data_IF_986750202395
#
_entry.id   IF_986750202395
#
_cell.length_a   1.000
_cell.length_b   1.000
_cell.length_c   1.000
_cell.angle_alpha   90.00
_cell.angle_beta   90.00
_cell.angle_gamma   90.00
#
_symmetry.space_group_name_H-M   'P 1'
#
loop_
_entity.id
_entity.type
_entity.pdbx_description
1 polymer ?
#
# COMPACT_ATOMS: atom_id res chain seq x y z
N UNK A 1 5.30 -3.83 -6.24
CA UNK A 1 5.54 -2.74 -6.58
C UNK A 1 4.20 -2.65 -7.73
N UNK A 2 4.02 -1.85 -8.62
CA UNK A 2 3.39 -1.48 -9.97
C UNK A 2 4.24 -1.09 -10.94
N UNK A 3 3.32 -2.27 -12.38
CA UNK A 3 4.10 -1.80 -13.41
C UNK A 3 3.30 -1.49 -14.44
N UNK A 4 3.56 -0.28 -15.03
CA UNK A 4 2.59 0.18 -15.92
C UNK A 4 2.95 -0.23 -17.32
N UNK A 5 1.58 -0.59 -18.35
CA UNK A 5 2.21 -0.77 -19.24
C UNK A 5 3.53 -0.79 -20.13
N UNK A 6 3.80 -1.70 -20.81
CA UNK A 6 4.90 -1.19 -21.84
C UNK A 6 4.89 -0.22 -22.54
N UNK A 7 3.83 0.08 -23.11
CA UNK A 7 3.14 0.79 -24.39
C UNK A 7 3.14 2.69 -23.49
N UNK A 8 2.71 2.48 -22.33
CA UNK A 8 2.94 3.75 -21.72
C UNK A 8 4.40 4.62 -21.04
N UNK A 9 4.33 5.39 -21.60
CA UNK A 9 5.75 5.66 -21.21
C UNK A 9 6.01 6.18 -20.08
N UNK A 10 6.71 6.45 -19.38
CA UNK A 10 7.14 6.50 -17.71
C UNK A 10 6.21 7.77 -17.62
N UNK A 11 6.31 9.21 -17.86
CA UNK A 11 5.52 10.03 -17.07
C UNK A 11 4.17 9.98 -17.74
N UNK A 12 3.41 9.39 -18.75
CA UNK A 12 1.91 8.77 -18.95
C UNK A 12 1.38 7.86 -18.26
N UNK A 13 2.57 6.78 -17.71
CA UNK A 13 1.78 5.53 -16.82
C UNK A 13 1.84 6.05 -15.26
N UNK A 14 2.82 7.25 -14.89
CA UNK A 14 3.04 8.02 -13.77
C UNK A 14 1.39 8.42 -13.67
N UNK A 15 1.43 9.64 -14.78
CA UNK A 15 -0.28 10.49 -14.53
C UNK A 15 -1.70 9.18 -14.48
N UNK A 16 -1.51 8.50 -15.52
CA UNK A 16 -2.66 7.95 -15.25
C UNK A 16 -2.97 7.21 -14.54
N UNK A 17 -2.21 6.56 -13.88
CA UNK A 17 -2.15 5.39 -12.38
C UNK A 17 -2.34 6.59 -11.35
N UNK A 18 -1.77 7.41 -11.18
CA UNK A 18 -1.93 8.34 -9.70
C UNK A 18 -3.40 9.13 -10.17
N UNK A 19 -3.64 9.25 -11.27
CA UNK A 19 -5.22 10.10 -11.47
C UNK A 19 -6.70 9.32 -11.40
N UNK A 20 -6.04 7.89 -11.49
CA UNK A 20 -6.96 6.74 -11.85
C UNK A 20 -7.08 6.37 -10.42
N UNK A 21 -6.00 6.00 -9.37
CA UNK A 21 -6.28 5.70 -8.03
C UNK A 21 -6.65 6.80 -7.56
N UNK A 22 -6.48 8.21 -7.37
CA UNK A 22 -7.11 9.23 -6.73
C UNK A 22 -8.55 9.27 -6.93
N UNK A 23 -8.77 9.51 -8.29
CA UNK A 23 -10.69 9.20 -8.35
C UNK A 23 -11.14 8.04 -7.68
N UNK A 24 -10.61 7.04 -8.29
CA UNK A 24 -11.03 5.26 -7.40
C UNK A 24 -11.35 5.66 -6.03
N UNK A 25 -10.34 6.49 -5.44
CA UNK A 25 -10.38 6.67 -3.74
C UNK A 25 -11.45 7.97 -3.44
N UNK A 26 -12.04 9.06 -4.50
CA UNK A 26 -12.53 9.73 -4.18
C UNK A 26 -13.88 9.53 -4.48
N UNK A 27 -14.15 8.61 -5.13
CA UNK A 27 -15.88 8.00 -5.59
C UNK A 27 -16.17 6.38 -4.73
N UNK A 28 -14.97 5.85 -4.17
CA UNK A 28 -15.53 4.35 -4.12
C UNK A 28 -14.50 4.32 -2.84
N UNK A 29 -13.82 4.83 -2.45
CA UNK A 29 -12.83 4.85 -0.87
C UNK A 29 -12.80 3.10 -1.23
N UNK A 30 -12.18 2.15 -1.92
CA UNK A 30 -11.96 1.16 -1.94
C UNK A 30 -10.98 0.29 -0.94
N UNK A 31 -10.91 -0.62 -0.66
CA UNK A 31 -9.94 -1.21 0.45
C UNK A 31 -8.67 -2.14 -0.60
N UNK A 32 -9.35 -2.74 -1.46
CA UNK A 32 -8.46 -2.76 -2.79
C UNK A 32 -9.09 -2.45 -4.04
N UNK A 33 -8.49 -0.77 -4.71
CA UNK A 33 -8.48 -0.88 -5.77
C UNK A 33 -8.52 -1.78 -7.25
N UNK A 34 -9.41 -1.63 -8.23
CA UNK A 34 -9.14 -2.02 -9.40
C UNK A 34 -9.10 -1.28 -10.00
N UNK A 35 -9.21 -0.27 -10.51
CA UNK A 35 -8.84 0.59 -11.44
C UNK A 35 -7.56 0.15 -12.13
N UNK A 36 -6.30 0.43 -11.52
CA UNK A 36 -4.99 0.25 -11.95
C UNK A 36 -4.99 -0.90 -12.88
N UNK A 37 -5.31 -2.32 -12.33
CA UNK A 37 -5.29 -3.03 -12.83
C UNK A 37 -6.09 -3.48 -13.70
N UNK A 38 -7.12 -2.74 -13.88
CA UNK A 38 -7.94 -2.52 -15.10
C UNK A 38 -7.47 -1.54 -16.39
N UNK A 39 -7.09 -1.01 -16.05
CA UNK A 39 -6.00 -0.03 -17.11
C UNK A 39 -4.34 -0.79 -17.42
N UNK A 40 -4.61 -1.82 -17.03
CA UNK A 40 -3.12 -2.63 -17.04
C UNK A 40 -1.93 -2.56 -16.55
N UNK A 41 -1.65 -1.93 -15.22
CA UNK A 41 -1.45 -1.78 -14.32
C UNK A 41 -0.91 -3.45 -13.76
N UNK A 42 0.52 -3.89 -13.64
CA UNK A 42 0.47 -5.49 -13.22
C UNK A 42 1.15 -5.58 -12.03
N UNK A 43 0.75 -5.90 -10.58
CA UNK A 43 1.64 -6.20 -9.62
C UNK A 43 2.94 -6.49 -10.31
N UNK A 44 4.43 -6.37 -9.08
CA UNK A 44 5.43 -6.99 -9.39
C UNK A 44 5.94 -7.05 -7.89
N UNK A 45 6.05 -8.15 -7.16
CA UNK A 45 6.44 -8.85 -6.00
C UNK A 45 7.75 -8.79 -6.30
N UNK A 46 8.18 -8.36 -5.06
CA UNK A 46 9.92 -8.59 -4.93
C UNK A 46 10.21 -9.06 -3.75
N UNK A 47 10.48 -10.10 -3.52
CA UNK A 47 11.06 -10.47 -2.29
C UNK A 47 12.46 -9.81 -0.81
N UNK A 48 11.90 -9.46 -0.08
CA UNK A 48 12.92 -8.59 0.54
C UNK A 48 13.99 -9.53 1.02
N UNK A 49 13.47 -10.53 0.69
CA UNK A 49 14.88 -12.08 0.93
C UNK A 49 15.95 -12.16 -0.17
N UNK A 50 15.79 -11.40 -1.07
CA UNK A 50 16.17 -11.13 -2.07
C UNK A 50 17.41 -10.32 -2.82
N UNK A 51 17.50 -8.78 -1.62
CA UNK A 51 18.73 -8.05 -1.12
C UNK A 51 19.22 -8.31 -0.79
N UNK A 52 20.35 -8.41 -1.41
CA UNK A 52 21.79 -8.89 -0.88
C UNK A 52 22.26 -7.52 -0.08
N UNK A 53 22.00 -6.51 -0.07
CA UNK A 53 22.31 -4.76 1.02
C UNK A 53 21.31 -4.65 1.39
N UNK A 54 21.47 -3.61 2.69
CA UNK A 54 20.36 -2.56 2.97
C UNK A 54 20.34 -1.23 2.14
N UNK A 55 21.28 -1.25 1.02
CA UNK A 55 20.86 -0.11 0.07
C UNK A 55 19.86 -0.95 -1.04
N UNK A 56 20.17 -2.02 -1.41
CA UNK A 56 19.15 -2.70 -1.81
C UNK A 56 17.83 -2.63 -1.79
N UNK A 57 17.73 -2.92 0.02
CA UNK A 57 16.64 -3.08 0.48
C UNK A 57 15.83 -1.60 0.77
N UNK A 58 16.56 -0.48 0.79
CA UNK A 58 16.26 0.87 0.80
C UNK A 58 15.53 1.71 -0.57
N UNK A 59 16.34 0.96 -1.73
CA UNK A 59 16.21 1.01 -3.07
C UNK A 59 14.51 0.58 -3.22
N UNK A 60 14.74 -1.06 -2.84
CA UNK A 60 13.15 -1.94 -3.18
C UNK A 60 12.03 -1.09 -2.20
N UNK A 61 12.10 -0.11 -1.17
CA UNK A 61 11.30 0.37 -0.46
C UNK A 61 10.55 1.87 -1.13
N UNK A 62 11.71 2.79 -1.19
CA UNK A 62 11.63 3.79 -2.24
C UNK A 62 10.74 3.26 -3.56
N UNK A 63 11.15 2.43 -4.10
CA UNK A 63 10.34 2.01 -5.54
C UNK A 63 9.31 1.78 -4.91
N UNK A 64 8.69 1.13 -4.11
CA UNK A 64 7.26 0.82 -3.50
C UNK A 64 6.90 1.88 -3.00
N UNK A 65 7.25 3.19 -2.76
CA UNK A 65 6.21 4.79 -3.05
C UNK A 65 6.49 5.38 -3.23
N UNK A 66 6.64 5.22 -4.70
CA UNK A 66 7.28 6.22 -5.96
C UNK A 66 5.72 6.48 -6.50
N UNK A 67 5.50 7.37 -5.96
CA UNK A 67 4.06 8.66 -6.16
C UNK A 67 4.43 9.48 -7.28
N UNK A 68 5.10 9.80 -8.69
CA UNK A 68 5.13 10.92 -9.30
C UNK A 68 4.12 11.89 -8.91
N UNK A 69 4.10 13.19 -9.13
CA UNK A 69 5.08 14.15 -9.41
C UNK A 69 6.12 14.50 -8.00
N UNK A 70 5.27 13.65 -6.56
CA UNK A 70 5.98 14.02 -5.22
C UNK A 70 7.14 13.77 -5.13
N UNK A 71 7.69 12.22 -5.81
CA UNK A 71 8.54 11.60 -5.72
C UNK A 71 9.47 11.04 -6.82
N UNK A 72 10.85 11.20 -6.86
CA UNK A 72 11.73 11.48 -8.28
C UNK A 72 10.77 9.68 -9.28
N UNK A 73 10.94 9.66 -10.90
CA UNK A 73 10.76 8.31 -11.22
C UNK A 73 12.04 7.24 -10.82
N UNK A 74 11.29 5.91 -10.50
CA UNK A 74 12.64 5.18 -9.96
C UNK A 74 12.06 4.25 -11.35
N UNK A 75 12.93 3.20 -11.42
CA UNK A 75 13.28 2.07 -12.26
C UNK A 75 13.71 1.07 -11.34
N UNK A 76 13.24 -0.28 -12.00
CA UNK A 76 13.94 -1.30 -11.76
C UNK A 76 14.23 -2.47 -12.83
N UNK A 77 15.25 -2.44 -12.65
CA UNK A 77 15.94 -3.27 -14.69
C UNK A 77 15.46 -2.76 -15.40
N UNK A 78 15.69 -1.70 -15.28
CA UNK A 78 15.29 -1.19 -16.70
C UNK A 78 13.75 -0.02 -16.81
N UNK A 79 13.30 -0.85 -15.95
CA UNK A 79 11.58 -0.77 -16.18
C UNK A 79 11.16 0.34 -15.39
N UNK A 80 10.19 1.32 -15.45
CA UNK A 80 9.00 2.67 -14.43
C UNK A 80 8.96 1.30 -13.43
N UNK A 81 8.76 1.72 -12.35
CA UNK A 81 8.30 1.34 -11.41
C UNK A 81 7.29 1.93 -10.38
N UNK A 82 6.44 2.17 -9.80
CA UNK A 82 5.43 2.88 -9.17
C UNK A 82 4.19 2.59 -8.05
N UNK A 83 4.01 2.97 -7.35
CA UNK A 83 3.80 2.70 -5.88
C UNK A 83 2.67 1.69 -5.86
N UNK A 84 2.86 0.48 -5.20
CA UNK A 84 2.13 -0.74 -4.86
C UNK A 84 0.82 -0.82 -5.02
N UNK A 85 0.14 0.21 -4.15
CA UNK A 85 -0.92 0.66 -3.87
C UNK A 85 -1.69 1.32 -5.56
N UNK A 86 -1.47 1.62 -6.64
CA UNK A 86 -2.01 1.76 -7.51
C UNK A 86 -2.69 0.11 -8.11
N UNK A 87 -2.10 -0.92 -7.81
CA UNK A 87 -2.69 -2.21 -7.88
C UNK A 87 -3.64 -2.67 -6.83
N UNK A 88 -2.41 -2.72 -5.22
CA UNK A 88 -3.41 -3.10 -4.36
C UNK A 88 -2.86 -2.55 -3.20
N UNK A 89 -4.00 -1.79 -2.36
CA UNK A 89 -3.24 -1.13 -0.42
C UNK A 89 -2.85 -2.44 -0.38
N UNK A 90 -3.46 -3.57 -0.02
CA UNK A 90 -3.25 -5.35 0.90
C UNK A 90 -2.89 -6.15 -0.19
N UNK A 91 -1.82 -6.05 -0.91
CA UNK A 91 -1.77 -7.04 -1.87
C UNK A 91 -1.39 -8.57 -1.18
N UNK A 92 -2.79 -9.02 -1.21
CA UNK A 92 -2.80 -10.37 -0.94
C UNK A 92 -2.21 -11.39 -1.93
N UNK A 93 -1.93 -10.88 -2.95
CA UNK A 93 -0.89 -11.25 -4.15
C UNK A 93 0.92 -11.71 -3.81
N UNK A 94 1.19 -11.19 -2.91
CA UNK A 94 2.49 -11.28 -2.33
C UNK A 94 2.53 -12.47 -1.46
N UNK A 95 1.45 -12.76 -1.04
CA UNK A 95 1.59 -13.61 0.38
C UNK A 95 2.32 -15.23 -0.55
N UNK A 96 3.07 -15.68 0.03
CA UNK A 96 3.13 -17.11 -0.08
C UNK A 96 1.92 -18.19 -0.24
N UNK A 97 1.85 -18.85 -1.11
CA UNK A 97 0.68 -19.66 -1.65
C UNK A 97 0.08 -20.67 0.22
N UNK A 98 1.36 -20.95 0.51
CA UNK A 98 1.07 -21.48 1.74
C UNK A 98 0.68 -20.47 2.66
N UNK A 99 1.06 -19.40 2.98
CA UNK A 99 0.10 -18.54 3.53
C UNK A 99 -0.91 -17.72 3.21
N UNK A 100 -1.31 -18.14 2.18
CA UNK A 100 -2.73 -17.40 1.88
C UNK A 100 -3.99 -18.59 2.15
N UNK A 101 -3.46 -19.73 3.04
CA UNK A 101 -4.14 -20.66 3.60
C UNK A 101 -3.63 -20.33 5.21
N UNK A 102 -2.87 -19.98 5.48
CA UNK A 102 -3.27 -19.40 7.16
C UNK A 102 -3.83 -18.02 7.12
N UNK A 103 -3.87 -18.26 9.18
CA UNK A 103 -4.53 -17.17 9.47
C UNK A 103 -3.32 -15.50 8.72
N UNK A 104 -3.52 -14.74 8.68
CA UNK A 104 -2.87 -13.51 7.95
C UNK A 104 -3.40 -12.39 9.15
N UNK A 105 -2.83 -11.74 9.14
CA UNK A 105 -3.06 -10.75 9.76
C UNK A 105 -2.56 -9.30 9.41
N UNK A 106 -3.63 -8.28 8.49
CA UNK A 106 -3.86 -7.11 7.87
C UNK A 106 -3.94 -6.10 9.08
N UNK A 107 -2.66 -5.16 8.76
CA UNK A 107 -2.76 -3.88 9.73
C UNK A 107 -3.43 -3.12 8.55
N UNK A 108 -4.23 -2.31 8.64
CA UNK A 108 -4.33 -0.78 8.08
C UNK A 108 -4.09 0.15 8.94
N UNK A 109 -3.94 1.57 7.64
CA UNK A 109 -3.16 2.70 8.19
C UNK A 109 -4.85 3.77 7.80
N UNK A 110 -5.62 3.31 8.02
CA UNK A 110 -7.13 4.18 7.60
C UNK A 110 -8.34 3.52 8.36
N UNK A 111 -9.40 3.81 8.92
CA UNK A 111 -10.47 3.01 8.75
C UNK A 111 -10.88 3.06 7.25
N UNK A 112 -11.87 1.98 7.90
CA UNK A 112 -12.52 1.11 6.28
C UNK A 112 -14.19 0.95 7.37
N UNK A 113 -14.94 0.93 6.29
CA UNK A 113 -16.47 0.17 6.43
C UNK A 113 -16.06 -1.10 6.63
N UNK A 114 -16.87 -1.80 8.35
CA UNK A 114 -16.71 -3.22 7.76
C UNK A 114 -17.14 -4.03 6.60
N UNK A 115 -17.89 -3.17 5.89
CA UNK A 115 -18.08 -4.08 4.59
C UNK A 115 -16.88 -4.31 3.66
N UNK A 116 -15.94 -3.35 3.74
CA UNK A 116 -15.01 -3.62 2.86
C UNK A 116 -13.72 -4.34 3.28
N UNK A 117 -13.89 -4.99 4.21
CA UNK A 117 -13.07 -6.16 5.32
C UNK A 117 -14.08 -7.41 4.90
N UNK A 118 -15.27 -7.67 4.47
CA UNK A 118 -15.94 -8.88 4.03
C UNK A 118 -15.08 -9.33 2.76
N UNK A 119 -15.34 -10.59 3.63
CA UNK A 119 -14.82 -11.65 2.24
C UNK A 119 -13.53 -12.01 2.13
N UNK A 120 -12.52 -12.59 3.34
CA UNK A 120 -11.26 -13.39 3.08
C UNK A 120 -11.20 -14.13 4.11
N UNK A 121 -11.58 -15.33 3.77
CA UNK A 121 -10.86 -17.14 4.98
C UNK A 121 -9.27 -16.65 5.09
N UNK A 122 -8.99 -16.72 6.11
CA UNK A 122 -8.07 -16.77 6.61
C UNK A 122 -7.16 -14.97 6.96
N UNK A 123 -8.15 -13.87 6.83
CA UNK A 123 -8.03 -12.86 6.79
C UNK A 123 -8.44 -11.81 8.60
N UNK A 124 -7.55 -11.54 9.38
CA UNK A 124 -7.94 -10.89 10.42
C UNK A 124 -7.76 -9.14 9.96
N UNK A 125 -8.24 -8.23 9.66
CA UNK A 125 -7.51 -7.09 9.86
C UNK A 125 -8.17 -6.23 11.10
N UNK A 126 -7.12 -5.56 11.33
CA UNK A 126 -6.89 -4.68 12.15
C UNK A 126 -6.83 -3.22 11.94
N UNK A 127 -7.81 -1.99 12.11
CA UNK A 127 -7.37 -0.63 11.42
C UNK A 127 -7.27 0.92 12.71
N UNK A 128 -7.05 1.58 12.68
CA UNK A 128 -7.13 2.42 13.62
C UNK A 128 -8.70 2.66 13.97
N UNK A 129 -8.80 2.85 15.36
CA UNK A 129 -10.13 3.36 16.02
C UNK A 129 -10.87 4.31 15.89
N UNK A 130 -9.98 5.50 14.97
CA UNK A 130 -10.37 6.85 14.17
C UNK A 130 -9.76 7.11 13.58
N UNK A 131 -9.96 7.84 12.77
CA UNK A 131 -9.15 8.72 11.61
C UNK A 131 -7.85 9.43 12.40
N UNK A 132 -6.86 8.59 11.42
CA UNK A 132 -5.32 9.49 12.21
C UNK A 132 -4.90 11.13 11.82
N UNK A 133 -4.53 11.30 12.70
CA UNK A 133 -4.21 13.21 12.38
C UNK A 133 -3.11 13.54 11.52
N UNK A 134 -2.64 12.68 11.61
CA UNK A 134 -1.38 12.67 10.19
C UNK A 134 -1.61 12.14 8.91
N UNK A 135 -1.78 12.80 8.03
CA UNK A 135 -1.74 12.65 6.58
C UNK A 135 -0.55 12.27 6.02
N UNK A 136 -0.86 11.48 4.65
CA UNK A 136 0.47 11.18 3.61
C UNK A 136 1.42 12.55 3.45
N UNK A 137 2.35 12.54 3.87
CA UNK A 137 3.23 13.49 3.48
C UNK A 137 3.59 14.44 5.02
N UNK A 138 2.47 14.29 5.70
CA UNK A 138 2.74 15.33 6.79
C UNK A 138 3.55 14.65 7.61
N UNK A 139 4.77 15.08 7.26
CA UNK A 139 6.06 14.72 8.61
C UNK A 139 6.56 16.12 9.38
N UNK A 140 5.83 17.45 9.05
CA UNK A 140 5.87 18.54 9.85
C UNK A 140 5.88 19.23 11.11
N UNK A 141 4.66 18.17 11.76
CA UNK A 141 3.79 18.08 13.02
C UNK A 141 4.27 17.12 13.92
N UNK A 142 5.50 17.15 14.53
CA UNK A 142 5.73 16.53 15.89
C UNK A 142 4.62 15.93 16.78
N UNK A 143 3.51 16.80 17.07
CA UNK A 143 2.69 16.65 17.51
C UNK A 143 1.78 15.21 16.82
N UNK A 144 1.49 15.58 15.58
CA UNK A 144 0.46 14.32 15.11
C UNK A 144 1.29 13.41 15.03
N UNK A 145 2.25 13.40 15.15
CA UNK A 145 3.30 11.98 14.76
C UNK A 145 2.83 11.00 16.24
N UNK A 146 3.63 11.73 17.46
CA UNK A 146 3.12 11.36 18.41
C UNK A 146 1.76 10.69 19.30
N UNK A 147 0.73 11.66 18.66
CA UNK A 147 -0.87 11.21 18.42
C UNK A 147 -1.09 10.35 18.00
N UNK A 148 -0.68 9.79 16.69
CA UNK A 148 -0.48 8.64 15.80
C UNK A 148 -0.16 7.51 16.33
N UNK A 149 1.08 7.61 16.76
CA UNK A 149 1.78 6.35 17.96
C UNK A 149 1.01 6.09 18.56
N UNK A 150 0.58 6.88 19.51
CA UNK A 150 -0.04 6.41 20.72
C UNK A 150 -1.61 6.10 20.63
N UNK A 151 -1.81 6.52 19.44
CA UNK A 151 -2.96 5.78 18.87
C UNK A 151 -3.38 4.28 18.56
N UNK A 152 -2.30 4.17 17.73
CA UNK A 152 -1.42 2.72 17.32
C UNK A 152 -1.01 1.73 18.55
N UNK A 153 -0.71 2.52 19.23
CA UNK A 153 -0.43 1.26 20.71
C UNK A 153 -1.42 0.71 21.57
N UNK A 154 -2.28 2.07 21.72
CA UNK A 154 -3.87 1.88 22.03
C UNK A 154 -4.54 0.91 21.46
N UNK A 155 -4.70 0.97 20.30
CA UNK A 155 -5.56 -0.11 19.67
C UNK A 155 -4.87 -1.33 19.11
N UNK A 156 -3.53 -1.69 19.26
CA UNK A 156 -2.48 -2.49 19.15
C UNK A 156 -2.75 -3.18 21.04
N UNK A 157 -3.16 -2.69 22.19
CA UNK A 157 -3.56 -3.47 23.07
C UNK A 157 -4.50 -4.17 23.03
N UNK A 158 -5.61 -2.92 22.50
CA UNK A 158 -6.93 -3.19 22.23
C UNK A 158 -6.95 -4.85 21.40
N UNK A 159 -6.41 -4.65 20.51
CA UNK A 159 -6.57 -6.01 19.71
C UNK A 159 -6.32 -7.23 20.48
N UNK A 160 -4.91 -6.54 21.04
CA UNK A 160 -3.97 -7.85 21.92
C UNK A 160 -5.11 -8.33 22.90
N UNK A 161 -6.03 -7.96 23.44
CA UNK A 161 -7.02 -8.43 24.40
C UNK A 161 -7.66 -8.89 24.04
N UNK A 162 -8.13 -8.78 22.48
CA UNK A 162 -8.90 -10.13 21.85
C UNK A 162 -8.52 -11.22 21.65
N UNK A 163 -7.43 -11.52 21.60
CA UNK A 163 -6.48 -13.01 20.98
C UNK A 163 -7.17 -14.08 21.97
#
# INVERSE_FOLDING_TARGET
LARPPRWMGPYLGAMVGVSAYKLEKKLHKPLHPLWGTRLGFLPWVVSTHDCETPEALAELVLQSSCTPPFTPLLKREGQIVLDGGLVDNVPVIALPEEAKEEETLVMLSRPYPPSSMLAARGRVYVQPSRVLPVSTWDYTSPEKLVVTHELGLRDGEAFAATL
#
